data_IF_362456372331
#
_entry.id   IF_362456372331
#
_cell.length_a   1.000
_cell.length_b   1.000
_cell.length_c   1.000
_cell.angle_alpha   90.00
_cell.angle_beta   90.00
_cell.angle_gamma   90.00
#
_symmetry.space_group_name_H-M   'P 1'
#
loop_
_entity.id
_entity.type
_entity.pdbx_description
1 polymer ?
#
# COMPACT_ATOMS: atom_id res chain seq x y z
N UNK A 1 -16.39 11.28 24.57
CA UNK A 1 -16.65 10.37 25.12
C UNK A 1 -16.52 11.14 27.10
N UNK A 2 -17.77 11.00 27.33
CA UNK A 2 -18.35 11.60 29.04
C UNK A 2 -19.30 12.41 28.64
N UNK A 3 -20.31 12.55 29.70
CA UNK A 3 -21.34 13.53 29.46
C UNK A 3 -21.15 14.67 28.96
N UNK A 4 -20.32 15.28 28.62
CA UNK A 4 -20.12 16.59 28.30
C UNK A 4 -19.30 16.82 26.50
N UNK A 5 -19.16 15.53 25.90
CA UNK A 5 -19.05 15.29 24.70
C UNK A 5 -19.90 15.35 24.01
N UNK A 6 -20.78 16.42 23.55
CA UNK A 6 -21.72 16.31 22.58
C UNK A 6 -21.17 15.85 20.89
N UNK A 7 -22.03 16.13 20.17
CA UNK A 7 -21.60 15.21 18.51
C UNK A 7 -22.10 16.83 18.08
N UNK A 8 -22.41 17.82 18.64
CA UNK A 8 -21.66 19.12 17.90
C UNK A 8 -20.79 19.40 18.28
N UNK A 9 -19.84 19.48 19.41
CA UNK A 9 -18.85 19.91 20.11
C UNK A 9 -17.37 19.05 18.97
N UNK A 10 -17.82 18.05 18.26
CA UNK A 10 -17.44 16.70 17.14
C UNK A 10 -17.61 17.85 15.49
N UNK A 11 -18.32 17.99 15.69
CA UNK A 11 -18.95 18.53 14.22
C UNK A 11 -17.91 20.10 14.06
N UNK A 12 -18.28 20.92 14.75
CA UNK A 12 -17.52 22.45 14.93
C UNK A 12 -16.33 22.58 15.25
N UNK A 13 -16.21 22.23 16.71
CA UNK A 13 -14.69 22.81 17.21
C UNK A 13 -13.63 21.79 17.65
N UNK A 14 -14.05 20.59 17.99
CA UNK A 14 -13.28 19.41 18.38
C UNK A 14 -11.94 19.25 18.07
N UNK A 15 -12.01 19.12 16.72
CA UNK A 15 -10.95 18.73 15.56
C UNK A 15 -11.07 17.71 14.57
N UNK A 16 -12.09 16.73 15.23
CA UNK A 16 -12.47 15.69 14.03
C UNK A 16 -13.43 15.93 12.78
N UNK A 17 -13.27 15.24 11.59
CA UNK A 17 -13.58 15.66 11.07
C UNK A 17 -15.54 14.91 10.90
N UNK A 18 -16.21 15.62 10.59
CA UNK A 18 -17.82 15.30 10.82
C UNK A 18 -18.20 14.34 9.01
N UNK A 19 -17.27 14.46 8.31
CA UNK A 19 -17.78 13.24 7.23
C UNK A 19 -16.97 12.60 7.42
N UNK A 20 -18.20 11.32 7.89
CA UNK A 20 -17.88 9.86 8.35
C UNK A 20 -18.47 9.14 7.41
N UNK A 21 -18.09 7.96 7.34
CA UNK A 21 -18.80 6.59 6.56
C UNK A 21 -20.34 6.66 7.45
N UNK A 22 -21.30 6.31 6.30
CA UNK A 22 -22.41 6.17 6.55
C UNK A 22 -22.70 4.70 6.02
N UNK A 23 -23.96 4.46 5.97
CA UNK A 23 -24.56 2.68 5.67
C UNK A 23 -23.72 1.69 5.76
N UNK A 24 -23.18 1.87 6.99
CA UNK A 24 -22.14 0.37 7.39
C UNK A 24 -20.67 0.32 7.10
N UNK A 25 -20.49 1.43 6.01
CA UNK A 25 -19.14 1.55 5.78
C UNK A 25 -17.90 1.88 6.42
N UNK A 26 -18.38 2.15 7.86
CA UNK A 26 -17.40 2.30 8.92
C UNK A 26 -16.53 0.77 9.84
N UNK A 27 -16.93 -0.12 9.08
CA UNK A 27 -16.50 -1.65 8.91
C UNK A 27 -15.10 -1.42 8.40
N UNK A 28 -15.00 -0.23 7.37
CA UNK A 28 -13.79 -0.32 6.07
C UNK A 28 -13.33 0.30 5.51
N UNK A 29 -13.89 1.56 6.00
CA UNK A 29 -13.45 2.75 5.78
C UNK A 29 -12.95 4.09 6.69
N UNK A 30 -12.30 4.77 6.26
CA UNK A 30 -12.06 5.74 7.48
C UNK A 30 -13.10 7.32 7.54
N UNK A 31 -12.82 7.98 8.41
CA UNK A 31 -13.16 9.78 8.50
C UNK A 31 -12.68 10.71 7.79
N UNK A 32 -13.03 11.12 6.64
CA UNK A 32 -12.27 11.97 5.91
C UNK A 32 -11.58 12.55 5.99
N UNK A 33 -10.02 12.68 6.06
CA UNK A 33 -9.10 13.05 6.68
C UNK A 33 -7.62 13.87 5.71
N UNK A 34 -6.84 14.12 5.92
CA UNK A 34 -5.38 14.67 5.33
C UNK A 34 -5.24 13.81 3.84
N UNK A 35 -5.42 12.36 4.20
CA UNK A 35 -4.62 10.81 3.72
C UNK A 35 -6.20 10.87 2.66
N UNK A 36 -7.06 11.03 2.98
CA UNK A 36 -7.90 11.24 1.32
C UNK A 36 -7.53 11.77 0.33
N UNK A 37 -7.11 13.09 0.26
CA UNK A 37 -6.22 14.05 -0.70
C UNK A 37 -5.10 13.76 -1.31
N UNK A 38 -4.48 13.02 -0.46
CA UNK A 38 -2.72 12.26 -1.17
C UNK A 38 -2.74 11.11 -1.59
N UNK A 39 -2.03 11.07 -2.64
CA UNK A 39 -1.74 9.57 -3.25
C UNK A 39 -0.06 8.94 -2.57
N UNK A 40 -0.49 8.00 -1.90
CA UNK A 40 0.97 6.77 -1.38
C UNK A 40 1.31 6.39 -2.98
N UNK A 41 2.26 5.99 -3.43
CA UNK A 41 3.27 5.30 -4.15
C UNK A 41 4.60 5.09 -3.42
N UNK A 42 4.26 3.45 -3.86
CA UNK A 42 5.55 2.75 -3.21
C UNK A 42 6.77 2.98 -3.99
N UNK A 43 8.11 3.06 -3.95
CA UNK A 43 9.13 3.41 -5.03
C UNK A 43 10.36 2.66 -4.26
N UNK A 44 10.73 1.40 -4.81
CA UNK A 44 11.42 0.00 -5.08
C UNK A 44 12.81 0.69 -5.88
N UNK A 45 13.85 0.69 -5.63
CA UNK A 45 15.56 0.30 -6.24
C UNK A 45 15.82 -0.68 -5.57
N UNK A 46 16.72 -1.14 -6.60
CA UNK A 46 17.46 -2.44 -6.51
C UNK A 46 18.92 -2.43 -6.99
N UNK A 47 19.96 -2.50 -6.21
CA UNK A 47 21.42 -2.59 -6.80
C UNK A 47 21.71 -3.59 -7.47
N UNK A 48 22.41 -3.59 -8.31
CA UNK A 48 23.01 -4.65 -9.31
C UNK A 48 22.98 -5.81 -8.76
N UNK A 49 23.68 -5.90 -7.95
CA UNK A 49 24.12 -6.74 -6.62
C UNK A 49 22.98 -7.73 -5.57
N UNK A 50 21.66 -6.75 -6.00
CA UNK A 50 20.78 -7.19 -5.52
C UNK A 50 19.90 -7.68 -6.07
N UNK A 51 19.84 -7.51 -7.17
CA UNK A 51 18.89 -8.18 -8.50
C UNK A 51 19.64 -9.65 -8.80
N UNK A 52 21.13 -10.02 -8.27
CA UNK A 52 21.21 -11.06 -8.34
C UNK A 52 20.62 -11.91 -7.53
N UNK A 53 20.57 -11.63 -6.27
CA UNK A 53 19.82 -12.48 -5.34
C UNK A 53 18.22 -11.96 -5.40
N UNK A 54 17.45 -11.00 -5.65
CA UNK A 54 16.07 -11.38 -5.80
C UNK A 54 16.03 -11.63 -7.25
N UNK A 55 16.28 -11.63 -8.30
CA UNK A 55 16.15 -12.15 -9.53
C UNK A 55 16.08 -13.44 -9.41
N UNK A 56 16.76 -14.99 -8.38
CA UNK A 56 16.61 -15.93 -8.18
C UNK A 56 15.38 -16.24 -7.37
N UNK A 57 14.76 -15.79 -6.56
CA UNK A 57 13.97 -15.90 -5.82
C UNK A 57 12.76 -15.44 -6.66
N UNK A 58 12.69 -14.35 -7.38
CA UNK A 58 11.17 -13.84 -7.86
C UNK A 58 11.39 -14.96 -9.42
N UNK A 59 12.22 -15.40 -10.12
CA UNK A 59 12.38 -16.53 -10.98
C UNK A 59 11.30 -17.72 -10.48
N UNK A 60 11.85 -18.19 -9.32
CA UNK A 60 10.99 -19.42 -8.88
C UNK A 60 9.78 -19.38 -8.39
N UNK A 61 9.50 -17.99 -7.79
CA UNK A 61 8.18 -17.72 -7.53
C UNK A 61 7.01 -18.18 -9.00
N UNK A 62 7.92 -17.20 -9.73
CA UNK A 62 7.28 -16.80 -11.16
C UNK A 62 6.83 -18.14 -11.89
N UNK A 63 7.91 -19.30 -11.91
CA UNK A 63 7.76 -20.25 -12.43
C UNK A 63 6.73 -21.44 -11.67
N UNK A 64 6.62 -21.15 -10.44
CA UNK A 64 5.35 -21.83 -9.56
C UNK A 64 4.09 -21.13 -9.68
N UNK A 65 4.16 -20.26 -10.08
CA UNK A 65 2.67 -19.34 -10.39
C UNK A 65 2.37 -19.75 -12.11
N UNK A 66 2.99 -20.27 -13.28
CA UNK A 66 2.92 -20.35 -13.90
C UNK A 66 2.97 -19.05 -14.92
N UNK A 67 3.86 -18.22 -14.67
CA UNK A 67 4.23 -16.76 -15.41
C UNK A 67 5.45 -16.47 -15.91
N UNK A 68 5.95 -17.34 -16.75
CA UNK A 68 6.84 -17.30 -17.44
C UNK A 68 7.54 -16.28 -18.12
N UNK A 69 6.98 -15.26 -18.36
CA UNK A 69 7.37 -13.97 -19.15
C UNK A 69 8.53 -13.47 -17.67
N UNK A 70 7.70 -13.33 -16.68
CA UNK A 70 7.78 -12.80 -15.00
C UNK A 70 9.14 -13.21 -14.99
N UNK A 71 9.10 -14.50 -15.04
CA UNK A 71 10.16 -15.14 -14.67
C UNK A 71 11.85 -15.44 -15.48
N UNK A 72 11.35 -15.36 -16.63
CA UNK A 72 12.64 -14.77 -17.30
C UNK A 72 13.35 -13.52 -17.01
N UNK A 73 12.17 -12.58 -17.18
CA UNK A 73 12.48 -11.30 -17.05
C UNK A 73 13.51 -10.72 -15.84
N UNK A 74 12.72 -11.95 -14.36
CA UNK A 74 13.89 -12.08 -13.36
C UNK A 74 15.23 -12.86 -13.30
N UNK A 75 15.18 -13.66 -14.50
CA UNK A 75 16.79 -14.19 -14.90
C UNK A 75 17.34 -13.33 -15.48
N UNK A 76 17.17 -12.31 -16.57
CA UNK A 76 18.16 -11.32 -17.51
C UNK A 76 18.53 -10.95 -16.22
N UNK A 77 18.20 -9.93 -15.52
CA UNK A 77 18.71 -9.38 -14.43
C UNK A 77 19.82 -9.90 -13.79
N UNK A 78 19.86 -11.17 -13.46
CA UNK A 78 20.62 -12.14 -13.34
C UNK A 78 22.14 -12.36 -14.23
N UNK A 79 21.62 -12.27 -15.68
CA UNK A 79 22.21 -12.51 -16.31
C UNK A 79 23.02 -11.10 -17.02
N UNK A 80 22.71 -10.39 -16.75
CA UNK A 80 23.46 -8.89 -17.25
C UNK A 80 24.58 -8.60 -16.79
N UNK A 81 25.37 -9.35 -16.24
CA UNK A 81 26.89 -9.19 -15.29
C UNK A 81 27.65 -9.93 -15.85
N UNK A 82 27.38 -11.01 -16.77
CA UNK A 82 28.86 -11.64 -17.10
C UNK A 82 29.37 -11.31 -18.20
#
# INVERSE_FOLDING_TARGET
>A
MGRYTSESLGDYCAGPNHVLPTSGTARFSSPLGVYDFQKRSSLIQVSAQGAQSLGAIASTLAFGEGLQAHAQSALFRKNATS
#
